data_IF_817729909418
#
_entry.id   IF_817729909418
#
_cell.length_a   1.000
_cell.length_b   1.000
_cell.length_c   1.000
_cell.angle_alpha   90.00
_cell.angle_beta   90.00
_cell.angle_gamma   90.00
#
_symmetry.space_group_name_H-M   'P 1'
#
loop_
_entity.id
_entity.type
_entity.pdbx_description
1 polymer ?
#
# COMPACT_ATOMS: atom_id res chain seq x y z
N UNK A 1 -68.53 26.89 -12.87
CA UNK A 1 -68.13 27.45 -14.57
C UNK A 1 -66.77 28.02 -14.49
N UNK A 2 -65.91 27.20 -14.84
CA UNK A 2 -64.23 27.90 -15.02
C UNK A 2 -64.13 28.81 -15.66
N UNK A 3 -63.27 29.25 -16.26
CA UNK A 3 -61.71 29.45 -15.58
C UNK A 3 -60.66 30.08 -16.09
N UNK A 4 -60.01 30.29 -15.14
CA UNK A 4 -57.99 30.74 -16.03
C UNK A 4 -57.20 30.61 -15.58
N UNK A 5 -56.08 29.46 -15.83
CA UNK A 5 -54.70 29.62 -16.46
C UNK A 5 -53.86 30.16 -14.92
N UNK A 6 -53.24 28.49 -14.64
CA UNK A 6 -51.80 29.24 -14.88
C UNK A 6 -50.75 28.10 -14.79
N UNK A 7 -50.02 27.63 -16.16
CA UNK A 7 -49.09 26.47 -16.60
C UNK A 7 -47.39 27.11 -15.92
N UNK A 8 -47.74 25.99 -14.60
CA UNK A 8 -46.41 26.51 -13.85
C UNK A 8 -45.35 25.22 -14.86
N UNK A 9 -44.11 25.97 -15.45
CA UNK A 9 -42.69 25.50 -15.45
C UNK A 9 -42.31 24.78 -14.16
N UNK A 10 -42.52 23.73 -14.51
CA UNK A 10 -41.37 22.63 -13.45
C UNK A 10 -40.23 22.60 -13.91
N UNK A 11 -39.12 23.39 -14.26
CA UNK A 11 -37.63 22.68 -14.36
C UNK A 11 -37.12 22.18 -13.05
N UNK A 12 -37.18 20.62 -13.09
CA UNK A 12 -36.62 19.70 -11.78
C UNK A 12 -35.31 20.36 -12.71
N UNK A 13 -34.32 20.99 -11.53
CA UNK A 13 -32.89 20.58 -11.52
C UNK A 13 -32.29 19.48 -10.79
N UNK A 14 -31.96 18.45 -11.67
CA UNK A 14 -31.58 17.08 -11.58
C UNK A 14 -30.33 17.60 -10.98
N UNK A 15 -29.79 18.05 -9.40
CA UNK A 15 -28.26 18.08 -9.14
C UNK A 15 -27.94 16.78 -9.04
N UNK A 16 -27.30 16.30 -9.61
CA UNK A 16 -26.04 14.58 -9.63
C UNK A 16 -25.35 15.50 -8.72
N UNK A 17 -25.37 14.91 -7.44
CA UNK A 17 -24.63 14.88 -6.49
C UNK A 17 -23.12 13.50 -6.78
N UNK A 18 -22.09 13.48 -7.51
CA UNK A 18 -21.45 12.62 -7.67
C UNK A 18 -20.47 12.88 -6.29
N UNK A 19 -21.26 11.09 -5.97
CA UNK A 19 -20.74 10.77 -4.52
C UNK A 19 -18.82 10.44 -5.22
N UNK A 20 -17.88 11.02 -5.22
CA UNK A 20 -16.66 10.43 -5.31
C UNK A 20 -16.47 9.71 -4.10
N UNK A 21 -16.19 8.55 -4.61
CA UNK A 21 -16.13 7.58 -3.82
C UNK A 21 -14.51 7.49 -3.47
N UNK A 22 -14.55 8.34 -2.91
CA UNK A 22 -12.49 8.72 -2.37
C UNK A 22 -12.72 7.02 -1.30
N UNK A 23 -12.13 6.01 -1.86
CA UNK A 23 -11.77 4.74 -1.11
C UNK A 23 -11.41 5.52 0.45
N UNK A 24 -11.86 5.15 1.59
CA UNK A 24 -10.91 5.86 2.59
C UNK A 24 -9.88 4.49 2.66
N UNK A 25 -8.64 4.81 2.12
CA UNK A 25 -7.77 4.05 2.89
C UNK A 25 -7.47 3.74 4.10
N UNK A 26 -8.23 2.80 4.37
CA UNK A 26 -8.08 2.59 6.25
C UNK A 26 -7.07 1.77 6.39
N UNK A 27 -5.90 3.45 6.49
CA UNK A 27 -4.03 2.80 6.78
C UNK A 27 -3.99 2.33 7.77
N UNK A 28 -4.32 0.74 7.90
CA UNK A 28 -3.71 0.00 9.38
C UNK A 28 -1.85 0.26 9.19
N UNK A 29 -1.33 0.82 9.68
CA UNK A 29 0.08 0.73 10.61
C UNK A 29 1.08 0.04 9.78
N UNK A 30 1.59 0.19 8.41
CA UNK A 30 2.49 0.01 8.22
C UNK A 30 3.55 1.39 7.86
N UNK A 31 4.11 1.68 8.54
CA UNK A 31 5.25 2.95 8.46
C UNK A 31 6.54 2.70 7.32
N UNK A 32 7.11 3.63 7.10
CA UNK A 32 8.08 3.73 6.41
C UNK A 32 9.44 3.08 7.04
N UNK A 33 9.39 3.58 8.73
CA UNK A 33 10.42 3.06 9.37
C UNK A 33 10.01 1.51 9.53
N UNK A 34 9.07 0.94 9.83
CA UNK A 34 8.85 -0.67 9.87
C UNK A 34 9.79 -1.20 8.55
N UNK A 35 9.60 -0.71 7.44
CA UNK A 35 9.94 -1.52 5.88
C UNK A 35 11.84 -0.85 5.87
N UNK A 36 12.20 -0.01 6.12
CA UNK A 36 13.66 0.39 6.53
C UNK A 36 14.18 -0.47 7.43
N UNK A 37 13.47 -0.81 8.61
CA UNK A 37 14.19 -2.02 9.47
C UNK A 37 13.69 -3.62 8.82
N UNK A 38 12.56 -3.50 8.31
CA UNK A 38 13.32 -4.92 7.12
C UNK A 38 14.48 -4.90 6.49
N UNK A 39 14.75 -3.99 6.00
CA UNK A 39 15.50 -3.79 4.86
C UNK A 39 17.00 -3.36 5.25
N UNK A 40 17.11 -3.12 6.75
CA UNK A 40 17.95 -2.41 6.96
C UNK A 40 19.78 -3.05 6.78
N UNK A 41 19.72 -4.04 6.31
CA UNK A 41 20.70 -4.53 5.57
C UNK A 41 21.29 -4.64 4.16
N UNK A 42 20.30 -3.71 3.52
CA UNK A 42 20.90 -3.37 2.37
C UNK A 42 21.03 -1.14 2.42
N UNK A 43 22.28 -1.58 2.51
CA UNK A 43 22.86 -0.07 3.09
C UNK A 43 22.42 0.93 1.94
N UNK A 44 22.46 1.27 0.63
CA UNK A 44 22.18 1.48 -0.53
C UNK A 44 20.62 2.06 -0.84
N UNK A 45 19.75 1.24 -0.15
CA UNK A 45 18.04 1.93 -0.24
C UNK A 45 17.81 2.73 1.19
N UNK A 46 19.10 2.06 2.01
CA UNK A 46 18.34 2.61 3.20
C UNK A 46 19.14 4.13 3.30
N UNK A 47 20.31 4.71 2.60
CA UNK A 47 21.05 5.79 2.24
C UNK A 47 19.63 6.82 1.53
N UNK A 48 19.34 5.80 0.43
CA UNK A 48 18.82 6.75 -0.42
C UNK A 48 17.50 7.24 0.08
N UNK A 49 16.69 6.08 0.74
CA UNK A 49 15.33 6.93 1.37
C UNK A 49 15.83 7.48 2.41
N UNK A 50 16.68 7.68 3.32
CA UNK A 50 17.12 8.75 4.41
C UNK A 50 17.49 10.00 3.41
N UNK A 51 17.72 10.18 2.57
CA UNK A 51 18.56 11.22 1.97
C UNK A 51 16.78 11.91 1.30
N UNK A 52 16.11 11.07 1.09
CA UNK A 52 14.71 11.67 0.68
C UNK A 52 13.91 12.28 1.25
N UNK A 53 13.78 11.69 2.87
CA UNK A 53 13.29 11.57 3.63
C UNK A 53 14.11 13.20 4.32
N UNK A 54 15.41 13.76 4.55
CA UNK A 54 16.21 14.72 5.13
C UNK A 54 15.63 15.87 4.04
N UNK A 55 15.41 15.65 2.50
CA UNK A 55 15.05 17.11 1.73
C UNK A 55 14.15 17.48 1.87
N UNK A 56 13.27 16.47 2.64
CA UNK A 56 11.36 16.56 2.87
C UNK A 56 11.08 16.97 4.14
N UNK A 57 12.27 17.03 5.15
CA UNK A 57 12.05 17.27 6.12
C UNK A 57 11.00 16.12 7.09
N UNK A 58 11.20 15.27 6.53
CA UNK A 58 10.03 14.19 6.87
C UNK A 58 10.44 13.22 7.60
N UNK A 59 10.00 12.29 8.56
CA UNK A 59 10.05 11.28 9.51
C UNK A 59 9.64 10.04 9.17
N UNK A 60 10.30 9.30 8.83
CA UNK A 60 9.82 7.64 8.25
C UNK A 60 8.78 7.13 9.20
N UNK A 61 8.56 7.09 10.28
CA UNK A 61 7.29 6.80 11.67
C UNK A 61 6.25 7.35 11.16
N UNK A 62 6.25 8.68 10.02
CA UNK A 62 5.28 9.47 9.89
C UNK A 62 4.73 9.27 8.24
N UNK A 63 5.69 8.53 7.95
CA UNK A 63 4.93 7.84 6.37
C UNK A 63 4.11 6.56 6.67
N UNK A 64 3.54 6.52 5.81
CA UNK A 64 2.63 5.52 5.50
C UNK A 64 2.78 5.12 4.40
N UNK A 65 2.89 3.44 4.77
CA UNK A 65 3.32 2.62 3.54
C UNK A 65 1.72 1.41 3.37
N UNK A 66 2.16 1.24 1.86
CA UNK A 66 0.62 0.05 1.87
C UNK A 66 1.67 -1.30 1.40
N UNK A 67 1.02 -2.46 1.62
CA UNK A 67 1.94 -3.45 1.43
C UNK A 67 0.64 -4.78 0.87
N UNK A 68 1.13 -5.79 0.59
CA UNK A 68 0.33 -6.93 0.12
C UNK A 68 0.16 -7.70 1.64
N UNK A 69 -1.32 -7.99 1.88
CA UNK A 69 -1.58 -8.45 2.77
C UNK A 69 -2.04 -10.09 2.89
N UNK A 70 -1.25 -10.69 3.64
CA UNK A 70 -1.67 -12.36 3.67
C UNK A 70 -2.76 -12.90 4.41
N UNK A 71 -3.56 -13.51 3.60
CA UNK A 71 -5.05 -13.50 4.19
C UNK A 71 -4.77 -14.92 4.84
N UNK A 72 -6.55 -15.28 5.48
CA UNK A 72 -6.56 -16.25 6.71
C UNK A 72 -5.78 -17.41 6.22
N UNK A 73 -5.50 -17.87 4.75
CA UNK A 73 -5.18 -19.34 4.57
C UNK A 73 -3.69 -19.23 5.23
N UNK A 74 -2.83 -18.13 5.40
CA UNK A 74 -1.19 -17.81 6.01
C UNK A 74 -1.60 -18.15 7.09
N UNK A 75 -1.94 -19.34 7.63
CA UNK A 75 -2.74 -19.36 9.26
C UNK A 75 -1.73 -18.43 10.45
N UNK A 76 -0.27 -18.96 9.79
CA UNK A 76 0.87 -18.10 11.08
C UNK A 76 1.06 -16.40 10.25
N UNK A 77 1.01 -16.20 9.53
CA UNK A 77 1.29 -14.86 8.91
C UNK A 77 -0.12 -13.56 8.30
N UNK A 78 -1.44 -14.71 9.38
CA UNK A 78 -2.58 -13.98 9.06
C UNK A 78 -1.93 -12.24 8.94
N UNK A 79 -2.22 -11.49 8.88
CA UNK A 79 -2.36 -9.81 8.78
C UNK A 79 -1.20 -9.44 8.83
N UNK A 80 0.40 -9.97 8.46
CA UNK A 80 1.70 -9.54 7.77
C UNK A 80 1.41 -9.33 6.73
N UNK A 81 2.50 -8.19 6.39
CA UNK A 81 2.46 -7.32 5.52
C UNK A 81 3.44 -7.55 4.41
N UNK A 82 3.81 -8.40 3.15
CA UNK A 82 4.94 -8.17 2.10
C UNK A 82 4.60 -7.58 0.91
N UNK A 83 6.17 -7.54 -0.01
CA UNK A 83 5.85 -6.65 -1.20
C UNK A 83 5.36 -6.97 -1.94
N UNK A 84 4.49 -6.19 -3.14
CA UNK A 84 5.14 -5.10 -3.04
C UNK A 84 4.53 -4.14 -1.99
N UNK A 85 5.36 -3.01 -1.89
CA UNK A 85 5.12 -1.94 -0.68
C UNK A 85 4.96 -0.68 -1.93
N UNK A 86 4.13 -0.02 -1.31
CA UNK A 86 4.05 1.90 -1.96
C UNK A 86 4.14 2.69 -0.83
N UNK A 87 5.02 3.67 -0.71
CA UNK A 87 4.94 4.62 0.35
C UNK A 87 4.74 6.11 0.06
N UNK A 88 3.95 6.88 0.43
CA UNK A 88 4.00 7.82 0.09
C UNK A 88 4.70 8.92 0.56
N UNK A 89 6.10 9.32 0.29
CA UNK A 89 7.24 10.12 0.66
C UNK A 89 6.49 11.91 -0.06
N UNK A 90 6.12 12.60 0.74
CA UNK A 90 5.86 13.93 0.10
C UNK A 90 5.30 13.59 -1.15
N UNK A 91 5.48 14.07 -2.22
CA UNK A 91 5.00 14.16 -3.52
C UNK A 91 5.39 13.06 -4.30
N UNK A 92 6.29 12.27 -3.81
CA UNK A 92 6.81 11.23 -4.64
C UNK A 92 6.48 9.80 -3.73
N UNK A 93 6.05 8.60 -4.90
CA UNK A 93 6.03 7.75 -4.40
C UNK A 93 7.30 6.62 -4.21
N UNK A 94 7.62 5.90 -3.43
CA UNK A 94 8.65 4.78 -3.30
C UNK A 94 7.84 3.42 -3.58
N UNK A 95 8.30 2.80 -4.68
CA UNK A 95 7.64 1.54 -5.02
C UNK A 95 8.91 0.64 -4.60
N UNK A 96 8.64 -0.90 -4.24
CA UNK A 96 9.28 -1.68 -3.43
C UNK A 96 8.90 -3.35 -3.94
N UNK A 97 9.67 -3.85 -4.54
CA UNK A 97 9.40 -5.03 -5.16
C UNK A 97 9.99 -6.15 -4.34
N UNK A 98 10.11 -7.10 -4.86
CA UNK A 98 11.05 -8.42 -4.46
C UNK A 98 10.46 -9.63 -4.21
N UNK A 99 10.99 -10.91 -4.27
CA UNK A 99 10.69 -12.35 -3.93
C UNK A 99 10.21 -12.45 -2.59
N UNK A 100 9.35 -12.50 -2.95
CA UNK A 100 8.77 -13.58 -1.29
C UNK A 100 9.16 -14.98 -0.88
N UNK A 101 9.99 -14.86 -0.35
CA UNK A 101 10.28 -16.88 0.35
C UNK A 101 9.99 -17.05 1.45
N UNK A 102 8.91 -18.23 1.40
CA UNK A 102 8.69 -18.54 2.89
C UNK A 102 9.51 -19.44 3.51
N UNK A 103 9.19 -19.77 5.22
CA UNK A 103 9.78 -20.69 5.74
C UNK A 103 9.25 -21.39 6.71
N UNK A 104 9.55 -22.70 7.25
CA UNK A 104 8.69 -23.56 8.06
C UNK A 104 9.16 -22.92 9.70
N UNK A 105 8.35 -23.78 10.16
CA UNK A 105 9.24 -23.54 11.66
C UNK A 105 10.82 -24.12 12.19
N UNK A 106 11.17 -25.34 11.27
CA UNK A 106 12.79 -26.12 10.95
C UNK A 106 13.22 -24.74 10.25
N UNK A 107 12.97 -23.79 9.79
CA UNK A 107 13.57 -22.54 8.92
C UNK A 107 14.23 -23.34 7.63
N UNK A 108 13.01 -24.27 6.87
CA UNK A 108 13.15 -24.48 5.67
C UNK A 108 12.31 -23.43 4.65
N UNK A 109 12.93 -23.19 3.70
CA UNK A 109 12.57 -23.06 2.88
C UNK A 109 11.33 -23.39 1.67
N UNK A 110 10.07 -23.00 1.17
CA UNK A 110 9.07 -23.75 1.10
C UNK A 110 8.73 -23.02 -0.16
N UNK A 111 8.37 -23.96 -1.35
CA UNK A 111 8.02 -23.71 -2.59
C UNK A 111 6.73 -22.75 -2.56
N UNK A 112 6.76 -21.76 -3.01
CA UNK A 112 5.45 -20.77 -2.95
C UNK A 112 4.08 -21.40 -3.62
N UNK A 113 4.15 -22.54 -4.54
CA UNK A 113 2.87 -23.14 -5.19
C UNK A 113 2.97 -24.97 -4.72
N UNK A 114 4.10 -24.80 -3.54
CA UNK A 114 4.00 -25.62 -2.79
C UNK A 114 2.64 -25.96 -2.14
N UNK A 115 2.08 -27.38 -1.95
CA UNK A 115 1.06 -28.12 -1.27
C UNK A 115 1.46 -27.93 0.28
N UNK A 116 0.40 -27.67 1.13
CA UNK A 116 0.66 -26.99 2.16
C UNK A 116 1.27 -25.93 2.76
N UNK A 117 2.09 -24.83 2.05
CA UNK A 117 2.57 -23.69 2.01
C UNK A 117 2.38 -22.30 3.31
N UNK A 118 0.78 -22.07 2.98
CA UNK A 118 0.17 -21.24 3.68
C UNK A 118 -0.23 -21.82 5.20
N UNK A 119 -0.28 -23.27 5.29
CA UNK A 119 -0.65 -23.69 6.37
C UNK A 119 1.09 -23.64 6.93
N UNK A 120 2.01 -24.04 6.34
CA UNK A 120 3.59 -24.15 7.14
C UNK A 120 4.10 -23.00 7.36
N UNK A 121 4.35 -21.70 6.40
CA UNK A 121 4.73 -20.96 6.39
C UNK A 121 4.51 -20.28 7.97
N UNK A 122 5.60 -19.84 8.47
CA UNK A 122 5.53 -19.20 10.14
C UNK A 122 6.67 -17.87 9.96
N UNK A 123 7.12 -18.21 8.81
CA UNK A 123 8.25 -16.49 8.27
C UNK A 123 8.69 -16.43 7.06
N UNK A 124 8.46 -15.14 6.38
CA UNK A 124 9.09 -15.23 5.17
C UNK A 124 10.27 -13.66 5.38
N UNK A 125 10.72 -14.38 3.84
CA UNK A 125 11.95 -13.16 3.98
C UNK A 125 11.29 -12.32 2.52
N UNK A 126 12.02 -11.07 1.95
CA UNK A 126 11.99 -10.84 0.68
C UNK A 126 13.71 -10.50 0.32
N UNK A 127 13.21 -11.12 -1.32
CA UNK A 127 14.63 -11.53 -1.51
C UNK A 127 14.62 -10.45 -2.87
N UNK A 128 15.59 -10.07 -3.83
CA UNK A 128 16.32 -9.94 -5.09
C UNK A 128 15.88 -8.35 -4.86
N UNK A 129 15.32 -7.73 -3.54
CA UNK A 129 14.89 -6.45 -3.21
C UNK A 129 15.02 -5.43 -4.43
N UNK A 130 13.67 -4.69 -5.34
CA UNK A 130 14.09 -3.63 -5.71
C UNK A 130 13.46 -2.94 -5.67
N UNK A 131 13.84 -1.42 -6.01
CA UNK A 131 12.92 0.03 -5.91
C UNK A 131 13.50 1.20 -6.84
N UNK A 132 12.02 1.80 -6.91
CA UNK A 132 11.92 2.62 -7.64
C UNK A 132 11.13 4.21 -7.74
N UNK A 133 11.53 5.19 -7.49
CA UNK A 133 10.55 6.30 -7.23
C UNK A 133 9.71 7.09 -8.48
N UNK A 134 8.80 7.09 -8.43
CA UNK A 134 7.72 8.06 -9.20
C UNK A 134 8.40 9.58 -9.34
N UNK A 135 8.38 9.79 -10.70
CA UNK A 135 8.60 10.95 -11.46
C UNK A 135 7.65 11.97 -10.30
N UNK A 136 8.01 12.81 -9.63
CA UNK A 136 6.31 13.95 -9.18
C UNK A 136 5.57 13.44 -10.43
N UNK A 137 4.42 13.94 -10.13
CA UNK A 137 3.53 13.80 -11.00
C UNK A 137 3.73 15.01 -11.55
N UNK A 138 3.94 14.51 -13.53
CA UNK A 138 3.83 15.65 -13.88
C UNK A 138 2.38 15.36 -14.13
N UNK A 139 1.15 16.48 -13.89
CA UNK A 139 -0.48 16.40 -14.33
C UNK A 139 -0.60 17.92 -15.46
N UNK A 140 -0.71 16.69 -16.48
CA UNK A 140 -1.14 18.00 -17.66
C UNK A 140 -2.29 19.04 -17.63
#
# INVERSE_FOLDING_TARGET
MPPLKAFGLFVSALVAASLALSGARAGGSLTLADIMQEFRANGTFIAEVKAELKSKTLKADKVSCFGSRFGNHFVHLVGARSVPYECQVGKRTLSIDGEVVFYDKKGRALDFFGEGTPENAVRFETKDLNWTWDKPDDIP
#
